data_IF_474904448521
#
_entry.id   IF_474904448521
#
_cell.length_a   1.000
_cell.length_b   1.000
_cell.length_c   1.000
_cell.angle_alpha   90.00
_cell.angle_beta   90.00
_cell.angle_gamma   90.00
#
_symmetry.space_group_name_H-M   'P 1'
#
loop_
_entity.id
_entity.type
_entity.pdbx_description
1 polymer ?
#
# COMPACT_ATOMS: atom_id res chain seq x y z
N UNK A 1 49.93 10.39 -26.56
CA UNK A 1 48.97 9.89 -27.04
C UNK A 1 48.37 9.60 -25.55
N UNK A 2 46.62 10.32 -25.87
CA UNK A 2 46.13 10.96 -24.65
C UNK A 2 45.71 9.84 -23.85
N UNK A 3 45.79 9.83 -22.12
CA UNK A 3 45.87 8.96 -21.07
C UNK A 3 43.56 8.94 -20.97
N UNK A 4 43.47 7.99 -21.57
CA UNK A 4 41.73 7.82 -21.86
C UNK A 4 41.49 7.49 -19.82
N UNK A 5 42.01 7.91 -18.93
CA UNK A 5 41.70 8.03 -17.58
C UNK A 5 40.24 8.85 -17.78
N UNK A 6 39.07 7.95 -17.93
CA UNK A 6 37.55 8.07 -18.01
C UNK A 6 37.39 7.70 -16.30
N UNK A 7 37.42 8.60 -15.43
CA UNK A 7 37.40 8.53 -14.17
C UNK A 7 35.27 8.16 -13.99
N UNK A 8 35.57 6.85 -14.27
CA UNK A 8 34.44 6.06 -13.55
C UNK A 8 33.55 6.86 -12.32
N UNK A 9 32.36 7.52 -12.96
CA UNK A 9 31.33 7.98 -11.46
C UNK A 9 31.10 7.33 -10.72
N UNK A 10 30.97 6.90 -9.44
CA UNK A 10 31.03 5.97 -8.61
C UNK A 10 29.68 5.40 -8.84
N UNK A 11 29.67 4.39 -8.27
CA UNK A 11 28.14 3.34 -8.80
C UNK A 11 26.98 3.77 -7.71
N UNK A 12 25.63 4.92 -7.88
CA UNK A 12 25.23 4.96 -6.88
C UNK A 12 24.71 3.85 -5.72
N UNK A 13 24.86 4.33 -4.79
CA UNK A 13 24.81 3.50 -3.60
C UNK A 13 23.19 3.39 -3.24
N UNK A 14 22.12 2.79 -4.05
CA UNK A 14 20.99 2.94 -4.22
C UNK A 14 19.66 1.85 -3.69
N UNK A 15 20.63 0.90 -2.84
CA UNK A 15 19.67 -0.64 -2.36
C UNK A 15 18.55 -0.16 -0.86
N UNK A 16 18.87 0.63 -0.21
CA UNK A 16 18.12 0.87 0.70
C UNK A 16 16.78 1.49 0.03
N UNK A 17 16.89 2.47 -0.73
CA UNK A 17 15.67 2.97 -1.52
C UNK A 17 14.89 2.07 -2.32
N UNK A 18 15.99 1.38 -3.70
CA UNK A 18 15.52 0.72 -4.38
C UNK A 18 14.48 -0.57 -3.19
N UNK A 19 14.85 -1.53 -2.28
CA UNK A 19 14.43 -1.89 -1.16
C UNK A 19 13.09 -1.73 -0.72
N UNK A 20 12.49 0.21 -0.65
CA UNK A 20 11.79 0.74 0.36
C UNK A 20 10.36 1.13 -1.17
N UNK A 21 11.43 0.88 -2.15
CA UNK A 21 10.48 1.09 -3.70
C UNK A 21 9.85 -0.07 -3.80
N UNK A 22 10.90 -1.13 -4.05
CA UNK A 22 9.87 -2.62 -3.99
C UNK A 22 9.04 -2.98 -2.92
N UNK A 23 9.43 -2.47 -2.12
CA UNK A 23 8.44 -3.10 -0.79
C UNK A 23 6.76 -2.41 -0.85
N UNK A 24 6.85 -0.89 -0.75
CA UNK A 24 5.89 -0.08 -1.05
C UNK A 24 4.90 -0.39 -2.76
N UNK A 25 5.93 -1.04 -3.49
CA UNK A 25 5.43 -1.38 -4.89
C UNK A 25 4.44 -2.76 -4.74
N UNK A 26 5.18 -3.86 -3.93
CA UNK A 26 4.47 -5.35 -3.81
C UNK A 26 3.65 -4.69 -2.58
N UNK A 27 3.29 -3.68 -1.76
CA UNK A 27 2.02 -3.54 -1.02
C UNK A 27 1.17 -3.10 -1.93
N UNK A 28 1.39 -2.07 -2.55
CA UNK A 28 0.01 -1.54 -3.41
C UNK A 28 -0.67 -2.85 -4.30
N UNK A 29 0.80 -3.55 -4.81
CA UNK A 29 0.03 -4.82 -5.73
C UNK A 29 -0.52 -5.68 -5.27
N UNK A 30 -0.31 -6.29 -3.97
CA UNK A 30 -0.77 -7.01 -3.50
C UNK A 30 -2.30 -6.82 -2.60
N UNK A 31 -2.70 -5.18 -2.57
CA UNK A 31 -4.06 -4.58 -2.27
C UNK A 31 -4.93 -4.58 -3.54
N UNK A 32 -4.35 -4.33 -4.46
CA UNK A 32 -5.09 -4.10 -5.79
C UNK A 32 -5.22 -5.46 -6.07
N UNK A 33 -4.68 -6.29 -6.35
CA UNK A 33 -5.24 -7.76 -6.35
C UNK A 33 -5.64 -8.46 -5.56
N UNK A 34 -6.12 -8.19 -4.47
CA UNK A 34 -7.88 -8.14 -3.76
C UNK A 34 -8.47 -7.62 -4.05
N UNK A 35 -8.70 -6.75 -4.40
CA UNK A 35 -9.70 -5.59 -4.80
C UNK A 35 -10.58 -6.39 -6.56
N UNK A 36 -9.12 -6.48 -7.34
CA UNK A 36 -9.59 -6.49 -8.86
C UNK A 36 -9.58 -8.11 -8.78
N UNK A 37 -9.34 -9.18 -8.10
CA UNK A 37 -9.39 -10.35 -8.35
C UNK A 37 -10.17 -11.35 -7.45
N UNK A 38 -9.45 -11.08 -6.19
CA UNK A 38 -10.49 -12.19 -5.41
C UNK A 38 -11.51 -11.55 -5.09
N UNK A 39 -12.32 -10.22 -4.29
CA UNK A 39 -13.42 -9.82 -4.27
C UNK A 39 -14.41 -9.82 -5.51
N UNK A 40 -14.29 -10.20 -6.82
CA UNK A 40 -15.03 -10.41 -7.92
C UNK A 40 -15.32 -11.70 -7.54
N UNK A 41 -14.30 -12.96 -8.18
CA UNK A 41 -14.41 -13.98 -7.31
C UNK A 41 -15.51 -14.58 -5.99
N UNK A 42 -14.93 -13.98 -5.08
CA UNK A 42 -16.03 -13.90 -4.00
C UNK A 42 -17.41 -13.52 -3.84
N UNK A 43 -17.66 -12.16 -4.88
CA UNK A 43 -19.04 -11.95 -4.79
C UNK A 43 -19.65 -12.92 -5.66
N UNK A 44 -18.99 -13.40 -7.06
CA UNK A 44 -19.66 -14.25 -8.24
C UNK A 44 -19.56 -15.67 -7.67
N UNK A 45 -19.29 -16.42 -6.14
CA UNK A 45 -18.70 -17.62 -6.18
C UNK A 45 -20.08 -17.69 -5.19
N UNK A 46 -20.51 -17.12 -4.51
CA UNK A 46 -21.46 -16.87 -2.59
C UNK A 46 -22.68 -16.83 -3.27
N UNK A 47 -23.69 -17.86 -3.29
CA UNK A 47 -25.16 -17.94 -3.16
C UNK A 47 -25.90 -17.43 -1.59
N UNK A 48 -25.15 -17.04 -0.71
CA UNK A 48 -25.68 -16.79 0.72
C UNK A 48 -24.89 -15.81 1.43
N UNK A 49 -25.55 -15.09 2.14
CA UNK A 49 -24.72 -13.75 2.43
C UNK A 49 -24.23 -14.14 3.87
N UNK A 50 -24.39 -15.60 4.44
CA UNK A 50 -23.42 -15.43 5.75
C UNK A 50 -22.31 -16.40 5.27
N UNK A 51 -21.97 -16.52 4.35
CA UNK A 51 -20.86 -17.22 3.52
C UNK A 51 -19.93 -16.36 2.99
N UNK A 52 -20.85 -15.32 2.28
CA UNK A 52 -20.25 -14.03 1.68
C UNK A 52 -19.37 -13.46 2.44
N UNK A 53 -20.12 -12.70 3.96
CA UNK A 53 -19.39 -12.23 4.75
C UNK A 53 -18.48 -13.18 5.69
N UNK A 54 -18.77 -14.34 5.66
CA UNK A 54 -17.75 -15.18 6.59
C UNK A 54 -16.17 -14.55 5.89
N UNK A 55 -16.14 -14.95 4.65
CA UNK A 55 -15.04 -14.95 3.09
C UNK A 55 -14.51 -13.58 3.10
N UNK A 56 -15.44 -12.72 3.79
CA UNK A 56 -14.80 -11.13 3.37
C UNK A 56 -14.28 -10.77 5.15
N UNK A 57 -14.77 -11.28 5.69
CA UNK A 57 -14.22 -11.04 7.33
C UNK A 57 -12.88 -11.58 7.67
N UNK A 58 -12.88 -12.83 6.78
CA UNK A 58 -11.16 -13.86 6.87
C UNK A 58 -10.36 -13.75 6.11
N UNK A 59 -11.00 -13.02 5.07
CA UNK A 59 -9.86 -11.41 3.93
C UNK A 59 -9.61 -10.29 4.74
N UNK A 60 -10.06 -9.73 5.64
CA UNK A 60 -10.02 -8.33 6.39
C UNK A 60 -9.14 -9.06 7.40
N UNK A 61 -9.26 -10.03 8.19
CA UNK A 61 -8.44 -10.50 9.00
C UNK A 61 -6.89 -10.63 8.87
N UNK A 62 -6.82 -11.10 7.66
CA UNK A 62 -5.29 -11.67 7.14
C UNK A 62 -4.99 -10.59 6.85
N UNK A 63 -5.56 -9.05 5.74
CA UNK A 63 -5.29 -7.92 5.20
C UNK A 63 -4.81 -7.30 6.57
N UNK A 64 -5.58 -7.09 7.67
CA UNK A 64 -5.14 -5.81 8.41
C UNK A 64 -4.33 -6.04 9.31
N UNK A 65 -3.77 -7.29 9.16
CA UNK A 65 -2.55 -7.85 9.90
C UNK A 65 -1.41 -7.46 9.02
N UNK A 66 -1.29 -8.00 7.65
CA UNK A 66 -0.23 -7.94 6.90
C UNK A 66 0.32 -6.50 6.83
N UNK A 67 -1.00 -6.02 5.59
CA UNK A 67 -1.28 -4.75 5.01
C UNK A 67 -0.28 -3.86 6.00
N UNK A 68 -0.85 -2.90 6.82
CA UNK A 68 -0.08 -2.53 8.30
C UNK A 68 1.01 -2.46 8.25
N UNK A 69 1.57 -3.93 8.82
CA UNK A 69 3.11 -4.15 9.19
C UNK A 69 4.27 -3.83 8.05
N UNK A 70 3.81 -4.13 6.71
CA UNK A 70 4.05 -4.10 5.71
C UNK A 70 4.43 -2.43 4.89
N UNK A 71 3.08 -1.47 5.69
CA UNK A 71 2.98 0.14 4.81
C UNK A 71 4.04 0.63 6.18
N UNK A 72 3.97 0.21 7.62
CA UNK A 72 4.82 0.42 8.71
C UNK A 72 6.40 0.21 8.30
N UNK A 73 6.88 -1.12 7.84
CA UNK A 73 7.86 -1.28 7.64
C UNK A 73 8.49 -0.35 6.14
N UNK A 74 7.51 -0.24 5.55
CA UNK A 74 8.16 0.39 4.62
C UNK A 74 8.34 1.89 4.65
N UNK A 75 7.72 2.49 5.05
CA UNK A 75 7.03 3.98 6.36
C UNK A 75 8.50 4.22 7.00
N UNK A 76 9.08 3.48 7.57
CA UNK A 76 10.34 3.37 8.44
C UNK A 76 11.51 3.46 7.80
N UNK A 77 12.09 2.21 6.45
CA UNK A 77 12.57 2.48 5.35
C UNK A 77 12.68 4.29 5.24
N UNK A 78 11.71 4.63 4.51
CA UNK A 78 11.47 6.16 3.69
C UNK A 78 11.90 7.00 4.92
N UNK A 79 11.54 7.03 6.45
CA UNK A 79 11.51 7.56 7.24
C UNK A 79 13.31 7.82 7.83
N UNK A 80 14.19 6.49 7.33
CA UNK A 80 15.56 6.80 7.74
C UNK A 80 16.42 7.02 6.37
N UNK A 81 15.87 6.77 5.40
CA UNK A 81 16.62 7.54 4.08
C UNK A 81 16.32 8.93 4.09
N UNK A 82 15.30 9.11 4.62
CA UNK A 82 15.11 10.69 4.36
C UNK A 82 16.32 11.31 5.78
N UNK A 83 16.16 10.62 7.02
CA UNK A 83 16.95 11.62 7.78
C UNK A 83 18.92 11.38 7.39
N UNK A 84 18.66 10.39 6.96
CA UNK A 84 20.35 9.88 6.39
C UNK A 84 21.02 11.17 5.76
N UNK A 85 19.90 11.41 4.79
CA UNK A 85 19.77 12.74 4.05
C UNK A 85 20.27 13.72 4.01
N UNK A 86 18.82 13.82 5.39
CA UNK A 86 18.86 15.39 5.60
C UNK A 86 20.15 15.66 6.61
N UNK A 87 20.92 14.12 7.32
CA UNK A 87 21.48 14.77 8.19
C UNK A 87 23.27 14.95 7.80
N UNK A 88 23.05 14.72 6.29
CA UNK A 88 24.22 15.41 5.33
C UNK A 88 24.08 16.66 4.10
N UNK A 89 22.90 16.83 4.62
CA UNK A 89 22.29 18.22 3.65
C UNK A 89 21.66 18.19 2.42
N UNK A 90 21.56 16.83 2.15
CA UNK A 90 21.05 16.36 0.81
C UNK A 90 19.66 16.42 0.72
N UNK A 91 18.95 17.78 -0.30
CA UNK A 91 17.58 18.08 -0.31
C UNK A 91 16.88 17.29 -0.96
N UNK A 92 17.22 15.89 -1.62
CA UNK A 92 16.59 14.98 -1.83
C UNK A 92 15.79 14.08 -0.74
N UNK A 93 15.56 14.69 0.58
CA UNK A 93 15.31 14.21 1.81
C UNK A 93 13.66 13.78 2.06
N UNK A 94 13.84 15.46 1.61
CA UNK A 94 12.12 15.79 1.23
C UNK A 94 11.25 14.96 0.17
N UNK A 95 11.75 14.17 -0.77
CA UNK A 95 11.12 13.56 -1.70
C UNK A 95 10.71 12.31 -0.89
N UNK A 96 12.09 11.44 -0.29
CA UNK A 96 11.57 10.24 0.47
C UNK A 96 10.60 10.03 2.06
N UNK A 97 10.87 11.47 2.43
CA UNK A 97 9.90 11.67 3.48
C UNK A 97 8.23 11.83 3.25
N UNK A 98 7.96 12.09 2.17
CA UNK A 98 6.60 12.57 1.52
C UNK A 98 6.24 10.95 1.02
N UNK A 99 7.14 9.85 0.45
CA UNK A 99 6.88 8.64 -0.22
C UNK A 99 6.66 8.42 1.17
N UNK A 100 7.13 8.18 2.54
CA UNK A 100 6.90 7.48 4.12
C UNK A 100 5.44 8.09 4.28
N UNK A 101 5.19 9.27 4.38
CA UNK A 101 3.77 10.00 4.49
C UNK A 101 2.91 9.22 3.41
N UNK A 102 3.22 9.26 2.18
CA UNK A 102 1.48 8.88 1.47
C UNK A 102 1.50 7.77 1.87
N UNK A 103 2.70 6.59 1.83
CA UNK A 103 2.45 5.37 2.29
C UNK A 103 1.74 4.83 3.64
N UNK A 104 1.79 5.54 4.55
CA UNK A 104 1.44 5.67 6.16
C UNK A 104 0.14 6.08 5.94
N UNK A 105 -0.21 7.37 5.13
CA UNK A 105 -1.63 7.68 5.53
C UNK A 105 -2.86 6.34 4.65
N UNK A 106 -2.42 5.25 4.43
CA UNK A 106 -3.04 4.20 4.47
C UNK A 106 -4.22 4.18 5.76
N UNK A 107 -3.34 4.32 6.62
CA UNK A 107 -3.70 4.26 8.20
C UNK A 107 -5.27 5.30 8.96
N UNK A 108 -4.83 6.41 8.56
CA UNK A 108 -5.72 7.48 8.76
C UNK A 108 -6.93 7.12 7.47
N UNK A 109 -6.81 7.01 6.71
CA UNK A 109 -7.65 6.63 5.53
C UNK A 109 -8.58 5.36 5.74
N UNK A 110 -8.41 4.63 6.42
CA UNK A 110 -8.52 3.44 7.31
C UNK A 110 -9.57 3.77 7.81
N UNK A 111 -9.11 4.56 9.56
CA UNK A 111 -9.77 4.57 10.52
C UNK A 111 -10.78 5.30 10.26
N UNK A 112 -11.05 6.31 9.23
CA UNK A 112 -12.14 7.67 9.24
C UNK A 112 -13.23 7.08 8.25
N UNK A 113 -12.27 6.29 6.69
CA UNK A 113 -13.52 6.65 5.45
C UNK A 113 -13.69 4.77 5.64
N UNK A 114 -13.02 4.02 5.87
CA UNK A 114 -13.22 2.53 5.88
C UNK A 114 -13.94 2.21 6.78
N UNK A 115 -13.77 2.59 7.95
CA UNK A 115 -14.25 1.99 9.57
C UNK A 115 -15.62 2.15 9.61
N UNK A 116 -16.68 2.82 8.60
CA UNK A 116 -18.06 2.57 9.13
C UNK A 116 -18.73 1.62 8.25
N UNK A 117 -17.77 1.46 7.54
CA UNK A 117 -18.55 0.45 6.27
C UNK A 117 -18.19 -1.26 6.65
N UNK A 118 -16.63 -1.14 7.29
CA UNK A 118 -16.17 -2.30 8.22
C UNK A 118 -16.92 -2.65 9.26
N UNK A 119 -17.47 -1.88 10.11
CA UNK A 119 -17.99 -2.07 11.51
C UNK A 119 -19.80 -2.41 11.10
N UNK A 120 -20.13 -1.97 9.95
CA UNK A 120 -21.79 -2.48 9.57
C UNK A 120 -21.54 -3.89 8.67
N UNK A 121 -20.11 -4.28 8.31
CA UNK A 121 -20.17 -5.27 7.65
C UNK A 121 -19.78 -6.76 9.10
N UNK A 122 -19.21 -6.17 9.92
CA UNK A 122 -19.09 -7.11 11.20
C UNK A 122 -20.44 -7.10 12.20
N UNK A 123 -20.80 -6.07 12.00
CA UNK A 123 -22.32 -5.80 12.35
C UNK A 123 -23.43 -7.16 12.34
N UNK A 124 -23.16 -7.07 10.75
CA UNK A 124 -23.81 -8.33 9.74
C UNK A 124 -23.16 -9.20 9.78
N UNK A 125 -22.69 -9.74 10.06
CA UNK A 125 -21.73 -11.00 10.49
C UNK A 125 -22.05 -11.96 11.46
N UNK A 126 -22.68 -10.92 12.46
CA UNK A 126 -23.51 -11.27 13.60
C UNK A 126 -24.74 -11.76 13.75
N UNK A 127 -25.46 -11.40 12.87
CA UNK A 127 -26.97 -11.48 12.45
C UNK A 127 -27.25 -12.45 11.12
N UNK A 128 -28.27 -12.96 11.60
CA UNK A 128 -29.18 -14.05 10.64
C UNK A 128 -30.12 -13.67 9.48
N UNK A 129 -30.57 -14.12 8.31
CA UNK A 129 -31.25 -14.07 7.25
C UNK A 129 -30.55 -12.84 6.80
N UNK A 130 -29.69 -12.30 6.49
CA UNK A 130 -29.15 -10.90 5.69
C UNK A 130 -29.45 -11.15 4.84
N UNK A 131 -30.32 -9.96 3.76
CA UNK A 131 -29.75 -9.81 2.28
C UNK A 131 -28.65 -10.05 1.46
N UNK A 132 -28.81 -10.99 0.66
CA UNK A 132 -27.78 -10.99 -0.26
C UNK A 132 -27.42 -10.29 -0.72
N UNK A 133 -28.13 -9.60 -1.41
CA UNK A 133 -27.77 -7.98 -2.28
C UNK A 133 -26.92 -7.00 -1.88
N UNK A 134 -27.91 -6.46 -0.38
CA UNK A 134 -27.43 -5.80 0.98
C UNK A 134 -25.64 -6.12 0.88
N UNK A 135 -25.66 -7.33 1.21
CA UNK A 135 -24.22 -7.75 2.03
C UNK A 135 -23.14 -7.37 0.42
N UNK A 136 -23.75 -7.53 -1.01
CA UNK A 136 -22.58 -7.87 -1.82
C UNK A 136 -22.67 -5.59 -2.40
N UNK A 137 -23.68 -5.15 -2.13
CA UNK A 137 -23.66 -3.96 -2.15
C UNK A 137 -22.60 -3.24 -1.24
N UNK A 138 -22.87 -3.06 -0.01
CA UNK A 138 -21.73 -3.33 1.23
C UNK A 138 -19.96 -3.09 0.87
N UNK A 139 -19.67 -4.86 -0.03
CA UNK A 139 -18.74 -5.10 -0.27
C UNK A 139 -18.55 -4.96 -1.60
N UNK A 140 -18.89 -4.12 -2.54
CA UNK A 140 -18.17 -3.39 -3.23
C UNK A 140 -18.11 -1.86 -3.19
N UNK A 141 -18.92 -1.72 -2.55
CA UNK A 141 -18.65 0.29 -1.31
C UNK A 141 -17.53 -0.54 -0.91
N UNK A 142 -16.99 -1.34 0.10
CA UNK A 142 -15.78 -1.54 0.52
C UNK A 142 -14.63 -1.90 -0.67
N UNK A 143 -14.64 -2.31 -1.94
CA UNK A 143 -13.81 -2.39 -2.77
C UNK A 143 -13.46 -1.01 -3.42
N UNK A 144 -14.09 -0.64 -3.58
CA UNK A 144 -14.03 0.97 -4.33
C UNK A 144 -13.06 1.65 -2.78
N UNK A 145 -13.24 1.94 -2.01
CA UNK A 145 -12.21 2.79 -0.78
C UNK A 145 -11.20 1.73 -0.93
N UNK A 146 -11.26 0.67 -0.80
CA UNK A 146 -9.62 0.13 -0.93
C UNK A 146 -9.16 0.00 -1.78
N UNK A 147 -9.74 0.49 -3.27
CA UNK A 147 -8.48 0.54 -4.40
C UNK A 147 -8.31 2.02 -4.00
N UNK A 148 -9.12 2.53 -3.82
CA UNK A 148 -8.60 4.26 -3.20
C UNK A 148 -7.27 3.77 -2.28
N UNK A 149 -7.45 2.84 -1.06
CA UNK A 149 -6.24 2.74 -0.19
C UNK A 149 -5.27 2.33 -1.40
N UNK A 150 -5.22 1.09 -2.34
CA UNK A 150 -3.85 0.78 -2.71
C UNK A 150 -3.00 2.33 -3.09
N UNK A 151 -3.77 2.89 -3.79
CA UNK A 151 -3.02 4.31 -4.41
C UNK A 151 -2.06 5.28 -3.49
N UNK A 152 -2.35 5.01 -2.29
CA UNK A 152 -0.97 5.98 -0.89
C UNK A 152 0.27 5.02 -1.00
N UNK A 153 0.21 3.73 -1.28
CA UNK A 153 1.81 2.78 -1.35
C UNK A 153 2.26 3.20 -2.65
N UNK A 154 1.28 3.32 -3.64
CA UNK A 154 1.81 3.77 -4.67
C UNK A 154 2.71 4.84 -5.15
N UNK A 155 1.83 5.89 -4.59
CA UNK A 155 2.09 7.34 -5.07
C UNK A 155 3.87 7.12 -4.06
N UNK A 156 3.70 6.37 -3.15
CA UNK A 156 5.34 6.33 -2.07
C UNK A 156 5.79 5.87 -3.43
N UNK A 157 5.71 4.47 -3.46
CA UNK A 157 6.64 3.83 -4.51
C UNK A 157 7.02 4.79 -5.66
N UNK A 158 6.29 5.44 -6.33
CA UNK A 158 6.47 6.17 -7.37
C UNK A 158 7.59 7.70 -6.98
N UNK A 159 7.26 8.24 -5.71
CA UNK A 159 8.41 9.11 -5.32
C UNK A 159 9.30 8.80 -4.92
N UNK A 160 9.53 7.34 -4.13
CA UNK A 160 10.74 6.85 -3.99
C UNK A 160 11.43 6.72 -5.34
N UNK A 161 10.97 6.06 -6.60
CA UNK A 161 11.61 5.20 -7.52
C UNK A 161 11.57 7.20 -8.38
N UNK A 162 11.38 7.55 -8.12
CA UNK A 162 12.00 9.14 -8.73
C UNK A 162 13.09 9.46 -8.04
N UNK A 163 13.24 9.76 -6.50
CA UNK A 163 14.22 9.61 -5.44
C UNK A 163 15.51 9.01 -6.34
N UNK A 164 15.31 7.50 -6.95
CA UNK A 164 16.16 6.88 -6.93
C UNK A 164 17.07 7.23 -8.68
N UNK A 165 16.00 7.64 -9.16
CA UNK A 165 16.46 8.05 -10.83
C UNK A 165 17.18 8.95 -10.45
N UNK A 166 17.00 9.90 -10.09
CA UNK A 166 17.80 11.14 -9.80
C UNK A 166 19.59 11.13 -8.98
N UNK A 167 19.76 10.05 -8.00
CA UNK A 167 20.77 9.34 -7.42
C UNK A 167 21.04 8.74 -8.84
N UNK A 168 20.80 8.06 -9.35
CA UNK A 168 21.75 7.32 -10.55
C UNK A 168 21.78 8.51 -11.76
N UNK A 169 21.37 9.93 -11.63
CA UNK A 169 21.54 10.85 -12.74
C UNK A 169 20.85 10.47 -13.93
N UNK A 170 19.45 9.80 -13.96
CA UNK A 170 18.53 10.04 -14.61
C UNK A 170 17.53 11.04 -14.02
#
# INVERSE_FOLDING_TARGET
MKSDTQVRAATPKVGKQATAVTLGAFLSGAMTCLSAVMIPVVLQTNTQAEQLLKQWALLYHYGHIIMPSLAILTTSLYAYIAYSKRAVGQQDWSTYATAGLSTIAIVPFTLIVMAPTNNTLFELLETTGNSLDTVQGLIVKWVWMHTVRSVFPMVGSILGFRGVLKECGL
#
